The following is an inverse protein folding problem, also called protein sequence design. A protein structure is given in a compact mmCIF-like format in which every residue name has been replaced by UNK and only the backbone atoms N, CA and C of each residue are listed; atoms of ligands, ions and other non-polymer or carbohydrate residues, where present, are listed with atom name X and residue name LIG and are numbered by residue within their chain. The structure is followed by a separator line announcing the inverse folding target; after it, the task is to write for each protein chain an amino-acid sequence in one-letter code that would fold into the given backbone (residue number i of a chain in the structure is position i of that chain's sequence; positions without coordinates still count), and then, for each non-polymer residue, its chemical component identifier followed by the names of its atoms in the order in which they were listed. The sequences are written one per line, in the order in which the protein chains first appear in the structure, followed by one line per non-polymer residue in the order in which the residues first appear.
data_IF_523028984015
#
_entry.id   IF_523028984015
#
_cell.length_a   1.000
_cell.length_b   1.000
_cell.length_c   1.000
_cell.angle_alpha   90.00
_cell.angle_beta   90.00
_cell.angle_gamma   90.00
#
_symmetry.space_group_name_H-M   'P 1'
#
loop_
_entity.id
_entity.type
_entity.pdbx_description
1 polymer ?
#
# COMPACT_ATOMS: atom_id res chain seq x y z
N UNK A 1 50.53 1.52 -1.33
CA UNK A 1 50.51 0.40 -2.43
C UNK A 1 52.19 0.32 -2.84
N UNK A 2 52.57 -0.93 -2.92
CA UNK A 2 53.78 -1.41 -3.12
C UNK A 2 54.87 -0.70 -3.62
N UNK A 3 54.94 0.03 -4.84
CA UNK A 3 55.99 0.72 -5.36
C UNK A 3 55.82 2.76 -4.53
N UNK A 4 54.67 2.84 -4.59
CA UNK A 4 54.44 3.60 -3.25
C UNK A 4 54.53 4.11 -2.17
N UNK A 5 55.40 2.50 -1.58
CA UNK A 5 56.24 2.69 -0.19
C UNK A 5 57.18 3.70 -0.27
N UNK A 6 57.68 4.59 1.13
CA UNK A 6 58.74 5.90 0.67
C UNK A 6 60.35 4.86 0.70
N UNK A 7 60.33 3.92 1.21
CA UNK A 7 61.68 2.43 0.58
C UNK A 7 61.94 2.61 -0.38
N UNK A 8 60.49 1.44 -0.80
CA UNK A 8 60.63 1.40 -2.22
C UNK A 8 61.12 2.54 -3.55
N UNK A 9 60.07 3.64 -3.38
CA UNK A 9 60.36 4.72 -4.12
C UNK A 9 61.66 5.31 -4.23
N UNK A 10 62.38 5.34 -2.80
CA UNK A 10 63.96 5.92 -2.80
C UNK A 10 64.87 4.82 -3.91
N UNK A 11 64.26 3.67 -3.57
CA UNK A 11 65.04 2.77 -4.40
C UNK A 11 65.12 2.56 -6.02
N UNK A 12 63.90 3.22 -6.59
CA UNK A 12 63.54 2.73 -8.07
C UNK A 12 63.85 4.37 -8.23
N UNK A 13 64.01 5.69 -7.04
CA UNK A 13 65.04 6.80 -7.67
C UNK A 13 66.58 6.93 -8.25
N UNK A 14 67.04 5.86 -6.88
CA UNK A 14 68.12 5.70 -6.85
C UNK A 14 68.35 4.77 -8.13
N UNK A 15 68.25 3.95 -8.51
CA UNK A 15 68.63 2.94 -9.48
C UNK A 15 68.68 4.11 -10.70
N UNK A 16 66.97 4.85 -11.17
CA UNK A 16 67.29 5.52 -12.51
C UNK A 16 68.59 6.40 -12.32
N UNK A 17 69.15 7.08 -11.25
CA UNK A 17 70.43 8.06 -11.10
C UNK A 17 71.64 6.96 -11.76
N UNK A 18 71.42 6.18 -11.12
CA UNK A 18 72.87 5.03 -11.29
C UNK A 18 72.90 4.62 -12.81
N UNK A 19 71.78 4.10 -13.54
CA UNK A 19 71.50 3.54 -14.70
C UNK A 19 71.89 4.68 -15.60
N UNK A 20 71.73 6.02 -15.27
CA UNK A 20 72.24 7.11 -16.06
C UNK A 20 73.68 7.35 -15.98
N UNK A 21 73.84 7.18 -14.78
CA UNK A 21 76.06 7.51 -14.83
C UNK A 21 76.51 6.30 -15.35
N UNK A 22 76.03 4.93 -15.51
CA UNK A 22 76.45 3.78 -15.95
C UNK A 22 77.33 4.05 -17.66
N UNK A 23 77.74 3.66 -17.48
CA UNK A 23 78.94 3.34 -18.85
C UNK A 23 79.13 1.70 -19.14
N UNK A 24 78.74 1.01 -20.05
CA UNK A 24 78.52 -0.04 -20.53
C UNK A 24 79.22 -0.09 -22.22
N UNK A 25 80.24 -1.08 -22.06
CA UNK A 25 80.99 -1.37 -23.44
C UNK A 25 80.44 -1.77 -24.16
N UNK A 26 79.26 -3.27 -23.34
CA UNK A 26 78.72 -4.44 -24.06
C UNK A 26 77.56 -3.64 -24.93
N UNK A 27 77.37 -3.17 -26.03
CA UNK A 27 76.13 -2.33 -27.08
C UNK A 27 74.66 -3.35 -26.33
N UNK A 28 74.79 -4.75 -26.55
CA UNK A 28 73.78 -5.28 -25.87
C UNK A 28 72.92 -4.85 -24.67
N UNK A 29 74.32 -5.52 -23.59
CA UNK A 29 73.57 -4.83 -22.15
C UNK A 29 73.65 -3.50 -22.22
N UNK A 30 73.83 -2.93 -23.11
CA UNK A 30 73.49 -0.79 -22.56
C UNK A 30 72.16 -0.72 -23.28
N UNK A 31 71.74 -1.78 -24.18
CA UNK A 31 70.28 -1.58 -24.96
C UNK A 31 69.43 -2.07 -23.55
N UNK A 32 69.82 -3.11 -22.93
CA UNK A 32 69.15 -3.91 -22.28
C UNK A 32 68.71 -3.22 -20.85
N UNK A 33 69.93 -1.99 -20.20
CA UNK A 33 69.70 -1.11 -19.50
C UNK A 33 69.02 0.16 -19.74
N UNK A 34 69.21 0.56 -20.94
CA UNK A 34 68.09 1.48 -21.33
C UNK A 34 66.89 1.29 -21.14
N UNK A 35 66.26 0.24 -21.35
CA UNK A 35 64.67 -0.04 -21.56
C UNK A 35 64.52 -0.62 -20.11
N UNK A 36 65.11 -0.99 -19.34
CA UNK A 36 65.05 -1.34 -18.12
C UNK A 36 64.45 0.17 -17.26
N UNK A 37 65.27 0.58 -17.99
CA UNK A 37 65.65 2.52 -17.11
C UNK A 37 64.41 3.11 -17.37
N UNK A 38 64.09 2.57 -18.65
CA UNK A 38 62.72 3.37 -19.07
C UNK A 38 61.45 3.10 -18.01
N UNK A 39 61.14 1.56 -18.53
CA UNK A 39 60.30 0.88 -17.66
C UNK A 39 60.17 1.29 -16.16
N UNK A 40 61.21 1.41 -15.45
CA UNK A 40 61.26 1.98 -13.82
C UNK A 40 60.82 3.31 -13.92
N UNK A 41 61.27 4.05 -15.20
CA UNK A 41 60.96 5.41 -14.99
C UNK A 41 59.59 5.67 -15.14
N UNK A 42 58.78 4.98 -15.70
CA UNK A 42 57.36 4.78 -15.89
C UNK A 42 56.97 4.08 -14.30
N UNK A 43 57.62 3.61 -14.12
CA UNK A 43 57.10 2.78 -12.57
C UNK A 43 57.24 3.80 -11.37
N UNK A 44 58.05 4.49 -11.16
CA UNK A 44 58.50 5.45 -10.78
C UNK A 44 57.52 6.87 -10.94
N UNK A 45 57.27 7.48 -12.10
CA UNK A 45 55.83 8.30 -12.28
C UNK A 45 54.44 7.87 -11.99
N UNK A 46 54.26 6.83 -11.72
CA UNK A 46 52.89 5.78 -11.92
C UNK A 46 53.17 5.44 -10.75
N UNK A 47 53.65 5.51 -9.93
CA UNK A 47 53.83 4.05 -8.94
C UNK A 47 52.45 3.25 -8.01
N UNK A 48 51.61 4.11 -8.01
CA UNK A 48 50.22 3.61 -7.81
C UNK A 48 49.54 2.99 -8.89
N UNK A 49 49.64 3.20 -9.95
CA UNK A 49 49.10 2.62 -11.00
C UNK A 49 49.67 1.92 -11.57
N UNK A 50 51.22 1.56 -11.25
CA UNK A 50 52.03 0.19 -11.46
C UNK A 50 51.93 -0.88 -10.49
N UNK A 51 51.44 -0.64 -8.95
CA UNK A 51 51.29 -1.02 -8.13
C UNK A 51 50.08 -2.02 -8.07
N UNK A 52 49.08 -1.19 -8.80
CA UNK A 52 47.89 -2.39 -8.68
C UNK A 52 47.62 -2.96 -10.18
N UNK A 53 48.22 -3.12 -11.24
CA UNK A 53 48.08 -3.26 -12.46
C UNK A 53 49.23 -4.13 -12.18
N UNK A 54 50.47 -4.44 -11.57
CA UNK A 54 51.57 -5.38 -11.47
C UNK A 54 51.34 -6.42 -10.27
N UNK A 55 50.05 -6.64 -9.33
CA UNK A 55 49.70 -7.30 -8.24
C UNK A 55 50.27 -9.38 -8.30
N UNK A 56 50.59 -9.71 -9.37
CA UNK A 56 50.89 -10.81 -9.95
C UNK A 56 52.24 -11.05 -9.22
N UNK A 57 53.35 -9.79 -10.73
CA UNK A 57 54.70 -9.91 -9.98
C UNK A 57 55.07 -9.21 -8.69
N UNK A 58 54.19 -8.48 -8.17
CA UNK A 58 54.74 -8.00 -6.72
C UNK A 58 54.70 -9.31 -5.65
N UNK A 59 53.43 -9.91 -5.69
CA UNK A 59 53.57 -10.62 -5.47
C UNK A 59 54.69 -12.14 -5.24
N UNK A 60 54.94 -12.11 -6.84
CA UNK A 60 55.92 -13.51 -7.08
C UNK A 60 57.06 -12.71 -6.80
N UNK A 61 57.81 -12.06 -7.05
CA UNK A 61 59.03 -11.80 -7.25
C UNK A 61 59.06 -9.70 -6.93
N UNK A 62 58.15 -9.26 -6.58
CA UNK A 62 58.12 -8.04 -6.14
C UNK A 62 59.44 -7.40 -5.16
N UNK A 63 59.81 -7.88 -3.72
CA UNK A 63 60.80 -7.65 -3.32
C UNK A 63 62.21 -8.01 -3.69
N UNK A 64 62.55 -9.06 -4.20
CA UNK A 64 63.51 -9.27 -5.16
C UNK A 64 63.77 -8.56 -6.33
N UNK A 65 62.93 -8.20 -6.68
CA UNK A 65 63.25 -6.85 -7.94
C UNK A 65 63.43 -6.00 -7.31
N UNK A 66 63.58 -5.30 -5.87
CA UNK A 66 63.86 -4.02 -5.44
C UNK A 66 64.76 -4.33 -4.68
N UNK A 67 65.36 -5.58 -4.37
CA UNK A 67 66.96 -5.75 -3.81
C UNK A 67 67.75 -5.75 -5.09
N UNK A 68 67.36 -6.29 -6.17
CA UNK A 68 68.32 -5.89 -7.76
C UNK A 68 68.44 -4.71 -7.75
N UNK A 69 67.29 -4.17 -7.66
CA UNK A 69 67.61 -2.21 -8.60
C UNK A 69 68.29 -1.50 -7.24
N UNK A 70 68.50 -2.29 -5.82
CA UNK A 70 69.26 -1.30 -5.16
C UNK A 70 70.69 -2.01 -4.88
N UNK A 71 70.77 -2.96 -5.15
CA UNK A 71 72.15 -3.70 -5.47
C UNK A 71 73.06 -3.36 -6.79
N UNK A 72 72.17 -3.19 -8.01
CA UNK A 72 72.87 -2.75 -8.94
C UNK A 72 74.40 -1.73 -9.11
N UNK A 73 75.12 -2.66 -9.89
CA UNK A 73 76.36 -2.09 -10.37
C UNK A 73 76.68 -2.65 -11.65
N UNK A 74 76.97 -1.23 -12.24
CA UNK A 74 77.39 -1.33 -14.07
C UNK A 74 78.36 -1.96 -13.97
N UNK A 75 79.20 -2.43 -12.95
CA UNK A 75 80.14 -3.69 -13.24
C UNK A 75 79.47 -5.26 -13.75
N UNK A 76 78.66 -4.79 -12.93
CA UNK A 76 77.34 -6.33 -13.13
C UNK A 76 77.17 -6.96 -14.39
N UNK A 77 77.42 -7.77 -14.95
CA UNK A 77 76.65 -8.05 -16.35
C UNK A 77 75.36 -8.68 -15.76
N UNK A 78 75.23 -9.65 -14.98
CA UNK A 78 74.10 -10.63 -14.63
C UNK A 78 72.90 -9.90 -14.28
N UNK A 79 73.61 -9.11 -13.16
CA UNK A 79 72.80 -7.84 -12.44
C UNK A 79 71.96 -7.35 -13.69
N UNK A 80 72.49 -6.47 -14.09
CA UNK A 80 71.64 -6.31 -15.83
C UNK A 80 70.84 -6.85 -16.59
N UNK A 81 70.72 -8.11 -16.96
CA UNK A 81 70.32 -9.09 -17.00
C UNK A 81 68.98 -9.78 -16.67
N UNK A 82 69.48 -9.75 -15.50
CA UNK A 82 67.87 -10.05 -14.21
C UNK A 82 67.39 -9.26 -14.13
N UNK A 83 67.53 -7.62 -14.09
CA UNK A 83 66.75 -6.86 -14.07
C UNK A 83 66.01 -6.58 -15.20
N UNK A 84 66.84 -6.38 -16.18
CA UNK A 84 66.04 -6.65 -17.82
C UNK A 84 64.72 -7.43 -18.03
N UNK A 85 65.08 -8.54 -17.38
CA UNK A 85 63.52 -9.84 -17.39
C UNK A 85 62.82 -9.60 -16.54
N UNK A 86 63.04 -8.97 -15.43
CA UNK A 86 62.04 -8.71 -14.54
C UNK A 86 61.18 -7.40 -14.78
N UNK A 87 61.87 -6.36 -15.58
CA UNK A 87 61.59 -4.99 -15.80
C UNK A 87 60.68 -5.73 -17.18
N UNK A 88 60.81 -6.40 -17.87
CA UNK A 88 59.85 -6.78 -19.01
C UNK A 88 58.53 -7.78 -18.26
N UNK A 89 58.69 -8.58 -17.23
CA UNK A 89 57.60 -9.16 -16.67
C UNK A 89 56.83 -8.19 -15.79
N UNK A 90 57.11 -7.06 -15.42
CA UNK A 90 56.11 -5.90 -15.11
C UNK A 90 55.64 -5.59 -16.62
N UNK A 91 55.90 -5.03 -17.28
CA UNK A 91 56.07 -4.82 -18.78
C UNK A 91 54.23 -5.48 -19.08
N UNK A 92 54.76 -6.75 -19.54
CA UNK A 92 53.79 -7.77 -19.62
C UNK A 92 52.42 -7.46 -19.14
N UNK A 93 52.74 -7.58 -17.51
CA UNK A 93 51.77 -7.80 -16.62
C UNK A 93 51.07 -6.32 -16.59
N UNK A 94 51.39 -5.54 -16.97
CA UNK A 94 50.92 -4.25 -17.16
C UNK A 94 50.01 -3.79 -18.16
N UNK A 95 50.39 -4.31 -19.75
CA UNK A 95 49.80 -4.41 -20.52
C UNK A 95 48.76 -5.53 -20.36
N UNK A 96 48.53 -6.46 -20.18
CA UNK A 96 47.64 -7.33 -19.63
C UNK A 96 46.56 -7.08 -18.68
N UNK A 97 46.83 -6.29 -18.05
CA UNK A 97 45.61 -5.66 -16.81
C UNK A 97 45.53 -4.03 -17.25
N UNK A 98 46.13 -3.33 -18.24
CA UNK A 98 45.38 -2.27 -18.88
C UNK A 98 44.05 -1.96 -18.92
N UNK A 99 43.10 -2.94 -19.02
CA UNK A 99 41.22 -2.96 -18.86
C UNK A 99 41.03 -2.85 -20.55
N UNK A 100 39.56 -3.02 -20.36
CA UNK A 100 38.86 -3.01 -21.58
C UNK A 100 39.04 -1.70 -22.47
N UNK A 101 39.73 -1.72 -23.85
CA UNK A 101 39.41 -0.51 -24.77
C UNK A 101 40.53 0.51 -23.89
N UNK A 102 41.60 0.16 -23.51
CA UNK A 102 42.83 0.88 -23.25
C UNK A 102 43.95 -0.11 -24.09
N UNK A 103 44.99 0.45 -24.21
CA UNK A 103 46.09 0.36 -24.57
C UNK A 103 47.03 0.75 -24.34
N UNK A 104 48.73 0.26 -24.34
CA UNK A 104 49.47 0.42 -23.82
C UNK A 104 50.37 1.81 -24.46
N UNK A 105 50.90 2.79 -23.96
CA UNK A 105 51.05 3.80 -24.79
C UNK A 105 52.20 3.99 -25.80
N UNK A 106 52.43 4.21 -26.68
CA UNK A 106 53.44 4.57 -27.73
C UNK A 106 55.10 3.57 -27.30
N UNK A 107 54.95 4.28 -26.59
CA UNK A 107 56.37 4.01 -26.15
C UNK A 107 56.94 2.70 -24.93
N UNK A 108 55.61 2.48 -24.22
CA UNK A 108 55.73 1.47 -23.63
C UNK A 108 55.52 -0.31 -25.16
N UNK A 109 54.74 0.43 -25.65
CA UNK A 109 54.24 -0.67 -26.85
C UNK A 109 55.22 -0.61 -28.05
N UNK A 110 56.35 0.08 -28.36
CA UNK A 110 57.25 0.23 -28.73
C UNK A 110 58.79 -0.52 -28.60
N UNK A 111 59.36 -0.60 -26.71
CA UNK A 111 59.73 -0.91 -25.87
C UNK A 111 59.30 -2.19 -26.32
N UNK A 112 58.34 -2.64 -25.55
CA UNK A 112 57.54 -4.65 -25.80
C UNK A 112 58.10 -5.29 -27.16
N UNK A 113 57.71 -4.63 -27.88
CA UNK A 113 58.15 -4.83 -29.47
C UNK A 113 59.76 -4.99 -29.79
N UNK A 114 60.59 -3.94 -29.64
CA UNK A 114 61.96 -4.10 -29.49
C UNK A 114 62.36 -5.51 -28.75
N UNK A 115 61.92 -5.55 -27.45
CA UNK A 115 62.46 -6.92 -26.81
C UNK A 115 62.13 -7.97 -26.87
N UNK A 116 60.61 -8.09 -27.82
CA UNK A 116 60.33 -9.19 -29.05
C UNK A 116 60.93 -9.71 -29.82
N UNK A 117 61.47 -8.99 -31.11
CA UNK A 117 62.11 -8.77 -31.98
C UNK A 117 63.98 -9.26 -31.70
N UNK A 118 64.48 -8.87 -30.90
CA UNK A 118 65.83 -8.62 -29.79
C UNK A 118 65.30 -10.42 -29.23
N UNK A 119 64.37 -10.90 -29.14
CA UNK A 119 64.56 -12.35 -27.81
C UNK A 119 65.48 -13.06 -28.63
N UNK A 120 65.29 -13.50 -30.05
CA UNK A 120 66.03 -14.76 -30.67
C UNK A 120 67.65 -14.52 -30.78
N UNK A 121 68.02 -13.57 -30.34
CA UNK A 121 70.06 -13.23 -30.34
C UNK A 121 69.81 -13.18 -28.46
N UNK A 122 69.38 -13.50 -27.59
CA UNK A 122 69.76 -13.48 -26.26
C UNK A 122 70.44 -14.64 -25.76
N UNK A 123 70.91 -14.30 -24.41
CA UNK A 123 71.42 -15.99 -23.96
C UNK A 123 70.19 -16.41 -22.97
N UNK A 124 70.58 -17.73 -23.44
CA UNK A 124 69.77 -18.80 -23.05
C UNK A 124 68.75 -18.40 -22.13
N UNK A 125 69.30 -18.16 -20.66
CA UNK A 125 68.28 -17.84 -19.35
C UNK A 125 67.63 -16.51 -19.54
N UNK A 126 67.95 -15.51 -20.47
CA UNK A 126 67.11 -14.24 -20.73
C UNK A 126 65.60 -14.41 -21.46
N UNK A 127 66.75 -15.27 -22.56
CA UNK A 127 65.68 -15.77 -23.57
C UNK A 127 64.47 -16.28 -23.24
N UNK A 128 64.63 -17.30 -21.70
CA UNK A 128 63.38 -18.06 -21.36
C UNK A 128 62.62 -16.89 -20.65
N UNK A 129 63.15 -16.11 -19.81
CA UNK A 129 62.25 -15.47 -18.75
C UNK A 129 61.35 -14.46 -19.38
N UNK A 130 61.94 -14.03 -20.97
CA UNK A 130 60.97 -12.99 -21.89
C UNK A 130 60.17 -14.13 -22.63
N UNK A 131 60.30 -15.15 -22.63
CA UNK A 131 59.57 -16.16 -23.50
C UNK A 131 58.55 -16.49 -22.32
N UNK A 132 58.53 -16.64 -21.01
CA UNK A 132 57.71 -16.68 -19.97
C UNK A 132 56.45 -15.26 -19.84
N UNK A 133 57.32 -14.78 -19.76
CA UNK A 133 56.64 -12.93 -19.42
C UNK A 133 55.53 -12.62 -20.72
N UNK A 134 56.22 -13.26 -22.28
CA UNK A 134 55.39 -12.85 -22.99
C UNK A 134 53.95 -14.22 -23.15
N UNK A 135 54.17 -15.24 -22.49
CA UNK A 135 53.21 -16.03 -23.02
C UNK A 135 52.90 -17.23 -22.00
N UNK A 136 53.71 -17.58 -21.21
CA UNK A 136 53.07 -18.25 -19.93
C UNK A 136 52.57 -17.62 -18.87
N UNK A 137 53.18 -16.13 -18.48
CA UNK A 137 52.99 -15.34 -17.17
C UNK A 137 51.36 -14.74 -17.96
N UNK A 138 50.78 -14.58 -18.58
CA UNK A 138 49.05 -13.85 -18.69
C UNK A 138 48.80 -15.35 -18.70
N UNK A 139 48.82 -16.43 -19.07
CA UNK A 139 47.93 -17.36 -18.80
C UNK A 139 47.94 -18.18 -17.11
N UNK A 140 48.96 -17.53 -16.24
CA UNK A 140 48.99 -17.94 -14.93
C UNK A 140 47.89 -16.78 -14.30
N UNK A 141 48.75 -16.08 -15.07
CA UNK A 141 47.35 -14.52 -14.29
C UNK A 141 46.25 -14.82 -14.50
N UNK A 142 45.77 -15.05 -16.08
CA UNK A 142 44.52 -15.67 -16.01
C UNK A 142 44.06 -17.10 -14.98
N UNK A 143 43.95 -17.24 -15.17
CA UNK A 143 43.99 -19.30 -14.45
C UNK A 143 44.22 -18.49 -12.77
N UNK A 144 44.95 -17.56 -12.05
CA UNK A 144 44.77 -17.12 -10.97
C UNK A 144 43.08 -16.40 -10.56
N UNK A 145 43.29 -15.67 -11.50
CA UNK A 145 42.17 -14.58 -11.86
C UNK A 145 40.82 -15.70 -11.57
N UNK A 146 40.85 -16.49 -12.83
CA UNK A 146 39.37 -17.22 -12.89
C UNK A 146 39.31 -18.18 -11.45
N UNK A 147 40.35 -18.88 -11.03
CA UNK A 147 40.17 -19.66 -9.66
C UNK A 147 39.71 -18.64 -8.37
N UNK A 148 40.37 -17.35 -8.79
CA UNK A 148 40.28 -16.58 -7.69
C UNK A 148 38.69 -15.68 -7.31
N UNK A 149 38.39 -15.30 -8.65
CA UNK A 149 36.83 -15.17 -8.83
C UNK A 149 36.11 -16.18 -8.90
N UNK A 150 35.37 -16.60 -8.03
CA UNK A 150 34.28 -16.88 -7.40
C UNK A 150 33.79 -17.09 -8.63
N UNK A 151 33.90 -17.73 -9.94
CA UNK A 151 32.84 -17.96 -10.95
C UNK A 151 31.50 -19.06 -10.47
N UNK A 152 31.87 -19.67 -10.08
CA UNK A 152 30.31 -20.54 -8.92
C UNK A 152 29.83 -19.28 -8.28
N UNK A 153 30.07 -18.16 -8.00
CA UNK A 153 29.13 -17.03 -7.45
C UNK A 153 28.34 -16.63 -8.74
N UNK A 154 28.91 -16.08 -9.54
CA UNK A 154 28.34 -15.87 -10.67
C UNK A 154 26.80 -16.56 -11.53
N UNK A 155 27.34 -17.81 -11.29
CA UNK A 155 26.58 -19.06 -11.82
C UNK A 155 25.57 -19.04 -10.76
N UNK A 156 26.03 -19.02 -9.29
CA UNK A 156 24.80 -18.96 -7.86
C UNK A 156 23.96 -17.59 -7.54
N UNK A 157 24.48 -16.22 -8.57
CA UNK A 157 24.05 -15.23 -8.80
C UNK A 157 22.75 -14.99 -9.61
N UNK A 158 22.75 -15.90 -11.05
CA UNK A 158 21.69 -15.96 -12.07
C UNK A 158 20.59 -17.33 -11.25
N UNK A 159 21.11 -18.28 -10.59
CA UNK A 159 20.25 -18.86 -9.94
C UNK A 159 19.43 -18.32 -9.38
N UNK A 160 19.63 -17.58 -8.61
CA UNK A 160 19.46 -16.56 -7.19
C UNK A 160 18.25 -15.55 -7.20
N UNK A 161 19.03 -14.64 -8.64
CA UNK A 161 17.99 -13.93 -9.53
C UNK A 161 16.37 -14.62 -9.94
N UNK A 162 16.59 -15.66 -10.89
CA UNK A 162 16.06 -16.20 -11.25
C UNK A 162 14.53 -17.04 -10.05
N UNK A 163 15.20 -17.25 -9.00
CA UNK A 163 14.64 -17.66 -7.69
C UNK A 163 13.61 -16.62 -7.39
N UNK A 164 14.44 -15.93 -7.22
CA UNK A 164 13.95 -14.01 -6.88
C UNK A 164 12.52 -13.69 -7.51
N UNK A 165 12.99 -13.46 -8.83
CA UNK A 165 12.00 -13.26 -9.96
C UNK A 165 10.62 -14.12 -9.90
N UNK A 166 10.91 -15.42 -9.80
CA UNK A 166 9.81 -16.52 -9.24
C UNK A 166 9.17 -16.04 -8.34
N UNK A 167 9.88 -15.87 -7.15
CA UNK A 167 9.05 -16.14 -5.18
C UNK A 167 8.24 -14.42 -5.74
N UNK A 168 9.01 -13.34 -6.86
CA UNK A 168 8.19 -11.88 -6.16
C UNK A 168 7.12 -12.01 -7.62
N UNK A 169 6.99 -13.59 -8.66
CA UNK A 169 5.66 -13.51 -9.13
C UNK A 169 4.70 -14.28 -8.65
N UNK A 170 5.04 -15.26 -8.09
CA UNK A 170 4.48 -15.81 -6.36
C UNK A 170 3.20 -14.80 -5.46
N UNK A 171 3.83 -14.29 -5.61
CA UNK A 171 4.05 -13.35 -4.03
C UNK A 171 2.87 -11.89 -4.58
N UNK A 172 3.46 -11.40 -5.64
CA UNK A 172 2.38 -10.96 -6.61
C UNK A 172 0.53 -11.51 -6.71
N UNK A 173 0.75 -12.81 -7.01
CA UNK A 173 -0.34 -13.43 -7.58
C UNK A 173 -1.16 -13.69 -6.10
N UNK A 174 -0.70 -14.01 -4.99
CA UNK A 174 -1.04 -13.95 -3.65
C UNK A 174 -1.72 -12.67 -2.92
N UNK A 175 -1.09 -11.88 -3.56
CA UNK A 175 -1.41 -10.29 -2.87
C UNK A 175 -2.59 -10.31 -3.28
N UNK A 176 -2.84 -10.02 -4.79
CA UNK A 176 -3.84 -9.88 -5.63
C UNK A 176 -5.24 -10.88 -5.51
N UNK A 177 -4.67 -12.38 -5.03
CA UNK A 177 -5.69 -13.07 -4.61
C UNK A 177 -6.40 -12.56 -3.46
N UNK A 178 -5.80 -11.96 -2.60
CA UNK A 178 -6.10 -11.93 -0.85
C UNK A 178 -6.70 -10.14 -0.65
N UNK A 179 -6.44 -9.51 -1.95
CA UNK A 179 -7.42 -8.13 -2.23
C UNK A 179 -8.17 -8.47 -2.50
N UNK A 180 -8.55 -9.38 -3.88
CA UNK A 180 -10.24 -9.98 -4.36
C UNK A 180 -10.92 -9.95 -3.04
N UNK A 181 -10.34 -11.01 -2.18
CA UNK A 181 -11.05 -11.31 -0.55
C UNK A 181 -11.58 -10.43 0.43
N UNK A 182 -10.36 -9.47 0.27
CA UNK A 182 -10.85 -7.80 1.20
C UNK A 182 -11.91 -7.17 0.86
N UNK A 183 -11.74 -7.06 -0.84
CA UNK A 183 -13.01 -6.17 -0.98
C UNK A 183 -14.66 -7.38 -1.30
N UNK A 184 -14.14 -8.62 -1.61
CA UNK A 184 -15.37 -9.21 -1.21
C UNK A 184 -15.80 -8.98 0.47
N UNK A 185 -14.94 -8.93 1.36
CA UNK A 185 -15.46 -9.00 2.81
C UNK A 185 -15.69 -7.69 3.15
N UNK A 186 -15.51 -6.55 2.80
CA UNK A 186 -15.49 -5.34 2.79
C UNK A 186 -17.38 -4.83 1.97
N UNK A 187 -17.66 -5.59 1.02
CA UNK A 187 -18.72 -5.42 0.22
C UNK A 187 -19.94 -5.90 1.46
N UNK A 188 -19.66 -7.38 1.68
CA UNK A 188 -20.91 -8.01 2.81
C UNK A 188 -20.79 -7.03 4.20
N UNK A 189 -20.05 -6.85 4.26
CA UNK A 189 -19.82 -5.73 5.74
C UNK A 189 -20.73 -4.59 5.91
N UNK A 190 -20.30 -4.14 4.71
CA UNK A 190 -21.22 -2.56 4.12
C UNK A 190 -22.78 -3.48 4.03
N UNK A 191 -23.24 -4.66 3.32
CA UNK A 191 -24.13 -5.44 3.41
C UNK A 191 -25.04 -5.49 4.48
N UNK A 192 -24.46 -6.02 5.10
CA UNK A 192 -24.79 -6.37 6.96
C UNK A 192 -24.65 -4.87 7.81
N UNK A 193 -23.97 -4.23 7.59
CA UNK A 193 -24.42 -2.30 8.45
C UNK A 193 -25.96 -2.01 7.49
N UNK A 194 -25.68 -2.24 6.85
CA UNK A 194 -27.24 -1.58 5.65
C UNK A 194 -28.49 -2.23 6.42
N UNK A 195 -28.36 -4.03 6.71
CA UNK A 195 -28.95 -4.41 7.39
C UNK A 195 -29.86 -4.13 8.85
N UNK A 196 -28.32 -4.20 9.42
CA UNK A 196 -28.69 -3.70 10.97
C UNK A 196 -29.21 -2.57 11.21
N UNK A 197 -28.69 -1.61 10.29
CA UNK A 197 -29.38 0.33 10.52
C UNK A 197 -30.79 -0.03 10.57
N UNK A 198 -31.05 -1.41 9.70
CA UNK A 198 -32.85 -1.25 9.58
C UNK A 198 -33.58 -1.97 10.52
N UNK A 199 -33.02 -2.76 10.93
CA UNK A 199 -33.41 -3.75 12.26
C UNK A 199 -33.62 -2.47 13.29
N UNK A 200 -32.41 -1.79 13.39
CA UNK A 200 -32.53 -0.53 14.44
C UNK A 200 -33.87 0.71 14.04
N UNK A 201 -33.87 0.73 13.25
CA UNK A 201 -35.27 1.64 12.97
C UNK A 201 -36.60 0.83 12.67
N UNK A 202 -36.83 -0.75 12.75
CA UNK A 202 -37.80 -1.07 12.90
C UNK A 202 -38.01 -1.51 14.62
N UNK A 203 -36.89 -1.55 15.23
CA UNK A 203 -37.07 -1.59 17.00
C UNK A 203 -37.53 -0.06 17.31
N UNK A 204 -36.94 1.07 16.60
CA UNK A 204 -37.40 2.25 17.02
C UNK A 204 -38.64 2.01 16.78
N UNK A 205 -39.43 1.92 15.41
CA UNK A 205 -41.22 2.07 15.67
C UNK A 205 -41.74 1.39 16.29
N UNK A 206 -41.36 0.16 16.28
CA UNK A 206 -42.54 -1.13 17.33
C UNK A 206 -42.35 -0.02 19.02
N UNK A 207 -41.38 0.43 19.08
CA UNK A 207 -41.42 0.93 20.41
C UNK A 207 -41.96 2.25 20.34
N UNK A 208 -42.62 2.69 19.42
CA UNK A 208 -43.03 4.18 19.10
C UNK A 208 -44.35 3.41 19.11
N UNK A 209 -44.59 2.57 18.28
CA UNK A 209 -46.52 2.05 18.26
C UNK A 209 -46.46 1.17 19.34
N UNK A 210 -45.90 1.00 20.43
CA UNK A 210 -46.04 0.17 21.54
C UNK A 210 -46.35 1.38 22.62
N UNK A 211 -45.97 2.54 22.54
CA UNK A 211 -45.87 4.15 23.50
C UNK A 211 -47.84 4.79 23.08
N UNK A 212 -47.89 4.66 21.68
CA UNK A 212 -48.85 5.13 21.17
C UNK A 212 -50.11 4.97 21.14
N UNK A 213 -50.04 3.18 20.93
CA UNK A 213 -51.35 1.98 21.50
C UNK A 213 -51.36 2.93 23.23
N UNK A 214 -50.77 2.57 23.42
CA UNK A 214 -50.96 3.08 25.41
C UNK A 214 -51.45 4.70 25.28
N UNK A 215 -51.48 5.33 25.17
CA UNK A 215 -51.98 6.75 24.52
C UNK A 215 -53.01 6.44 24.18
N UNK A 216 -53.62 5.68 22.90
CA UNK A 216 -55.00 6.24 22.53
C UNK A 216 -56.02 5.22 23.85
N UNK A 217 -55.01 3.82 24.34
CA UNK A 217 -55.98 3.48 25.38
C UNK A 217 -56.50 4.47 26.46
N UNK A 218 -55.26 4.90 27.12
CA UNK A 218 -55.61 5.81 27.84
C UNK A 218 -56.70 7.02 27.42
N UNK A 219 -56.33 7.15 25.79
CA UNK A 219 -57.76 8.56 25.68
C UNK A 219 -58.74 8.20 25.63
N UNK A 220 -59.03 6.58 24.85
CA UNK A 220 -60.46 5.82 25.13
C UNK A 220 -60.65 5.44 26.21
N UNK A 221 -59.89 5.38 27.13
CA UNK A 221 -60.45 5.26 29.14
C UNK A 221 -61.06 6.55 29.29
N UNK A 222 -60.52 7.98 29.01
CA UNK A 222 -60.83 9.40 28.89
C UNK A 222 -62.26 9.79 28.38
N UNK A 223 -62.35 9.21 26.83
CA UNK A 223 -63.55 8.88 26.23
C UNK A 223 -64.56 8.59 27.06
N UNK A 224 -64.69 7.11 27.89
CA UNK A 224 -65.81 6.58 28.31
C UNK A 224 -66.22 7.43 29.54
N UNK A 225 -64.77 8.23 30.08
CA UNK A 225 -64.91 8.69 31.78
C UNK A 225 -65.78 9.78 31.34
N UNK A 226 -65.33 10.59 30.18
CA UNK A 226 -66.52 11.90 30.13
C UNK A 226 -67.90 11.57 29.35
N UNK A 227 -68.46 10.34 28.78
CA UNK A 227 -69.45 10.08 28.66
C UNK A 227 -70.18 9.80 29.23
N UNK A 228 -69.91 8.69 30.40
CA UNK A 228 -70.61 9.04 32.08
C UNK A 228 -70.79 10.20 32.62
N UNK A 229 -69.65 11.30 32.47
CA UNK A 229 -70.13 12.78 33.29
C UNK A 229 -71.45 13.35 32.38
N UNK A 230 -71.08 13.17 30.93
CA UNK A 230 -72.21 13.71 30.26
C UNK A 230 -73.65 12.93 30.76
N UNK A 231 -73.62 11.74 31.20
CA UNK A 231 -74.84 11.33 30.99
C UNK A 231 -75.49 11.52 32.73
N UNK A 232 -74.41 11.88 33.78
CA UNK A 232 -74.48 12.15 35.35
C UNK A 232 -75.62 13.21 35.46
N UNK A 233 -75.49 14.45 35.02
CA UNK A 233 -76.26 15.01 35.24
C UNK A 233 -77.97 14.79 35.19
N UNK A 234 -78.20 13.59 33.85
CA UNK A 234 -79.70 13.63 33.16
C UNK A 234 -79.98 12.54 34.25
N UNK A 235 -78.78 11.84 34.69
CA UNK A 235 -79.49 10.62 35.51
C UNK A 235 -80.17 11.49 36.88
N UNK A 236 -79.19 12.16 37.08
CA UNK A 236 -79.26 12.86 38.72
C UNK A 236 -80.52 13.27 38.91
N UNK A 237 -81.15 14.06 37.98
CA UNK A 237 -82.32 14.61 37.72
C UNK A 237 -83.34 13.36 37.73
N UNK A 238 -83.26 12.50 36.91
CA UNK A 238 -84.14 10.94 36.48
C UNK A 238 -84.00 10.61 38.32
N UNK A 239 -83.29 10.24 39.14
CA UNK A 239 -83.32 9.64 40.49
C UNK A 239 -84.11 10.84 40.90
N UNK A 240 -83.74 12.09 41.03
CA UNK A 240 -84.38 13.43 42.14
C UNK A 240 -85.79 13.18 41.82
N UNK A 241 -86.42 12.97 40.72
CA UNK A 241 -87.55 12.83 40.08
C UNK A 241 -88.37 11.36 40.84
N UNK A 242 -87.68 10.63 40.77
CA UNK A 242 -88.37 9.33 41.07
C UNK A 242 -88.16 9.17 42.34
N UNK A 243 -87.08 9.29 43.92
CA UNK A 243 -87.24 9.86 44.89
C UNK A 243 -88.62 10.69 45.60
N UNK A 244 -89.02 11.18 44.80
CA UNK A 244 -90.30 11.91 45.38
C UNK A 244 -89.79 13.61 45.96
N UNK A 245 -88.42 13.94 45.73
CA UNK A 245 -88.15 15.02 46.43
C UNK A 245 -88.88 15.93 45.45
N UNK A 246 -88.79 15.61 44.52
CA UNK A 246 -90.11 17.10 43.76
C UNK A 246 -91.68 16.56 44.11
N UNK A 247 -92.23 16.29 45.24
CA UNK A 247 -93.60 16.29 45.41
C UNK A 247 -94.17 17.51 45.50
N UNK A 248 -94.75 18.15 44.61
CA UNK A 248 -95.79 18.79 44.07
C UNK A 248 -95.39 20.48 44.15
N UNK A 249 -94.69 20.80 42.61
CA UNK A 249 -95.49 22.16 42.06
C UNK A 249 -95.32 21.72 40.87
N UNK A 250 -96.29 21.96 40.06
CA UNK A 250 -96.57 22.33 38.46
C UNK A 250 -95.23 23.57 37.69
N UNK A 251 -95.07 22.91 36.75
CA UNK A 251 -93.73 23.22 35.89
C UNK A 251 -93.78 24.92 35.62
N UNK A 252 -93.10 25.67 36.90
CA UNK A 252 -93.01 26.86 36.95
C UNK A 252 -91.80 27.56 36.59
N UNK A 253 -91.75 28.76 36.56
CA UNK A 253 -90.55 29.35 36.10
C UNK A 253 -89.47 29.50 36.98
N UNK A 254 -89.41 28.49 37.77
CA UNK A 254 -88.32 28.18 39.22
C UNK A 254 -87.65 26.98 38.76
N UNK A 255 -88.05 25.81 37.88
CA UNK A 255 -87.35 24.94 37.13
C UNK A 255 -86.78 25.62 35.89
N UNK A 256 -86.76 26.92 35.11
CA UNK A 256 -86.26 27.50 34.03
C UNK A 256 -84.84 27.73 34.58
N UNK A 257 -84.78 28.16 35.69
CA UNK A 257 -83.43 29.09 36.22
C UNK A 257 -82.53 27.96 36.51
N UNK A 258 -82.88 26.54 36.73
CA UNK A 258 -81.94 25.44 37.18
C UNK A 258 -81.67 24.80 35.63
N UNK A 259 -82.17 24.66 35.05
CA UNK A 259 -82.54 24.29 33.68
C UNK A 259 -81.32 25.27 32.70
N UNK A 260 -80.81 26.09 33.16
CA UNK A 260 -80.30 27.06 32.06
C UNK A 260 -78.64 26.89 32.25
N UNK A 261 -77.87 26.43 33.52
CA UNK A 261 -76.63 26.19 34.19
C UNK A 261 -76.33 24.91 33.93
N UNK A 262 -77.73 23.80 33.85
CA UNK A 262 -77.61 22.75 33.25
C UNK A 262 -77.18 22.38 31.90
N UNK A 263 -78.22 23.08 31.64
CA UNK A 263 -77.17 23.11 29.53
C UNK A 263 -76.01 23.41 29.61
N UNK A 264 -75.76 24.68 30.09
CA UNK A 264 -74.62 25.62 29.69
C UNK A 264 -73.94 24.53 29.94
N UNK A 265 -73.45 23.51 31.08
CA UNK A 265 -72.53 22.78 31.92
C UNK A 265 -72.65 21.70 30.36
N UNK A 266 -73.73 21.33 30.41
CA UNK A 266 -73.50 19.56 29.74
C UNK A 266 -73.37 20.22 28.24
N UNK A 267 -73.35 21.61 27.18
CA UNK A 267 -72.73 21.96 26.19
C UNK A 267 -71.20 21.69 26.24
N UNK A 268 -70.81 22.71 27.49
CA UNK A 268 -69.10 22.00 27.52
C UNK A 268 -68.19 20.84 27.70
N UNK A 269 -69.57 20.02 28.62
CA UNK A 269 -68.54 18.74 28.39
C UNK A 269 -69.04 18.04 27.33
N UNK A 270 -69.83 18.45 26.35
CA UNK A 270 -69.68 17.80 24.91
C UNK A 270 -68.77 18.21 23.88
N UNK A 271 -67.97 19.56 24.29
CA UNK A 271 -67.08 20.21 23.75
C UNK A 271 -66.01 19.34 24.59
N UNK A 272 -65.61 19.70 25.48
CA UNK A 272 -64.71 18.77 25.90
C UNK A 272 -64.66 17.11 25.61
N UNK A 273 -65.67 16.33 25.41
CA UNK A 273 -65.72 15.30 25.05
C UNK A 273 -65.40 15.12 23.42
N UNK A 274 -65.81 16.09 22.36
CA UNK A 274 -64.91 16.31 21.07
C UNK A 274 -63.54 16.08 21.34
N UNK A 275 -63.19 17.45 21.85
CA UNK A 275 -61.88 17.69 21.50
C UNK A 275 -60.89 16.50 22.02
N UNK A 276 -61.31 15.45 23.23
CA UNK A 276 -61.09 14.05 23.22
C UNK A 276 -61.03 13.08 22.10
N UNK A 277 -61.75 13.34 21.49
CA UNK A 277 -62.28 12.17 20.69
C UNK A 277 -61.66 12.82 19.32
N UNK A 278 -61.00 14.07 18.88
CA UNK A 278 -60.36 14.31 18.00
C UNK A 278 -58.78 14.09 18.27
N UNK A 279 -58.25 14.38 19.15
CA UNK A 279 -57.20 14.18 19.61
C UNK A 279 -57.48 12.03 19.90
N UNK A 280 -57.99 11.50 19.91
CA UNK A 280 -57.79 10.09 20.19
C UNK A 280 -57.78 9.71 18.68
N UNK A 281 -58.72 10.36 17.54
CA UNK A 281 -58.73 9.84 16.25
C UNK A 281 -57.29 10.25 15.62
N UNK A 282 -56.75 11.68 16.04
CA UNK A 282 -55.12 11.71 15.34
C UNK A 282 -54.50 11.00 16.13
N UNK A 283 -54.14 10.41 17.27
CA UNK A 283 -52.78 8.96 17.95
C UNK A 283 -53.43 7.79 17.19
N UNK A 284 -54.81 6.82 16.58
CA UNK A 284 -54.90 6.24 16.02
C UNK A 284 -54.28 6.46 14.15
N UNK A 285 -54.40 7.70 13.66
CA UNK A 285 -53.69 7.82 12.11
C UNK A 285 -52.26 7.81 12.81
N UNK A 286 -51.74 8.86 13.86
CA UNK A 286 -50.02 8.39 14.13
C UNK A 286 -50.06 7.19 14.15
N UNK A 287 -50.41 5.94 15.08
CA UNK A 287 -50.09 4.43 15.11
C UNK A 287 -50.30 3.79 13.55
N UNK A 288 -51.49 4.31 12.70
CA UNK A 288 -51.25 3.48 11.43
C UNK A 288 -50.19 4.14 10.79
N UNK A 289 -49.65 5.26 10.71
CA UNK A 289 -48.59 6.12 9.74
C UNK A 289 -47.52 5.15 10.52
N UNK A 290 -47.16 5.03 11.61
CA UNK A 290 -46.24 4.27 12.31
C UNK A 290 -46.08 3.03 11.69
N UNK A 291 -47.39 2.27 11.82
CA UNK A 291 -47.03 0.64 11.47
C UNK A 291 -46.68 0.90 10.08
N UNK A 292 -47.38 1.68 9.11
CA UNK A 292 -46.91 0.97 7.85
C UNK A 292 -45.63 1.61 7.69
N UNK A 293 -44.77 2.17 8.49
CA UNK A 293 -43.43 2.33 8.17
C UNK A 293 -42.70 1.00 8.93
N UNK A 294 -43.37 0.56 9.80
CA UNK A 294 -42.75 -0.24 10.58
C UNK A 294 -42.59 -1.62 9.58
N UNK A 295 -43.96 -1.70 9.04
CA UNK A 295 -43.72 -2.90 7.79
C UNK A 295 -42.68 -2.73 7.14
N UNK A 296 -42.71 -1.34 6.46
CA UNK A 296 -41.80 -1.14 4.93
C UNK A 296 -40.52 -1.16 5.69
N UNK A 297 -39.88 -1.00 7.03
CA UNK A 297 -38.61 -1.38 7.51
C UNK A 297 -38.37 -2.77 7.80
N UNK A 298 -39.54 -3.86 7.73
CA UNK A 298 -39.25 -5.22 7.51
C UNK A 298 -39.36 -5.54 6.54
N UNK A 299 -39.63 -5.25 5.66
CA UNK A 299 -39.80 -5.58 3.92
C UNK A 299 -38.28 -4.97 3.42
N UNK A 300 -37.70 -4.26 4.00
CA UNK A 300 -36.93 -3.25 3.36
C UNK A 300 -35.02 -4.22 3.70
N UNK A 301 -35.47 -4.82 4.96
CA UNK A 301 -34.30 -6.33 4.94
C UNK A 301 -34.01 -7.03 4.30
N UNK A 302 -35.36 -7.51 3.42
CA UNK A 302 -35.24 -8.16 1.84
C UNK A 302 -34.96 -7.30 0.21
N UNK A 303 -35.52 -6.13 0.76
CA UNK A 303 -35.07 -5.44 -0.52
C UNK A 303 -34.10 -4.70 -0.87
N UNK A 304 -32.58 -4.59 0.39
CA UNK A 304 -31.53 -3.81 0.03
C UNK A 304 -30.94 -4.98 -1.21
N UNK A 305 -31.47 -6.25 -1.08
CA UNK A 305 -31.05 -7.46 -1.92
C UNK A 305 -32.10 -7.08 -3.44
N UNK A 306 -32.78 -6.88 -3.21
CA UNK A 306 -34.16 -6.17 -4.68
C UNK A 306 -34.06 -4.90 -5.32
N UNK A 307 -33.16 -3.93 -4.30
CA UNK A 307 -32.69 -2.15 -4.55
C UNK A 307 -32.07 -2.30 -5.45
N UNK A 308 -30.89 -3.02 -5.60
CA UNK A 308 -29.93 -2.77 -5.85
C UNK A 308 -30.04 -3.72 -7.17
N UNK A 309 -30.86 -5.19 -7.56
CA UNK A 309 -31.78 -4.88 -8.56
C UNK A 309 -32.78 -4.37 -9.33
N UNK A 310 -33.39 -3.61 -8.82
CA UNK A 310 -34.62 -2.51 -9.75
C UNK A 310 -34.06 -1.29 -10.07
N UNK A 311 -32.91 -0.95 -9.23
CA UNK A 311 -32.32 0.59 -9.35
C UNK A 311 -32.37 0.79 -10.62
N UNK A 312 -31.21 -0.48 -11.57
CA UNK A 312 -31.39 -0.26 -12.71
C UNK A 312 -32.45 -0.36 -13.91
N UNK A 313 -33.68 -0.63 -12.94
CA UNK A 313 -35.21 -0.55 -14.15
C UNK A 313 -35.74 -0.05 -13.75
N UNK A 314 -36.21 0.87 -12.78
CA UNK A 314 -36.57 1.65 -12.21
C UNK A 314 -36.74 2.67 -11.20
N UNK A 315 -35.70 3.69 -11.20
CA UNK A 315 -35.38 4.47 -10.37
C UNK A 315 -36.65 5.36 -9.69
N UNK A 316 -37.50 5.95 -10.34
CA UNK A 316 -38.09 6.74 -10.20
C UNK A 316 -39.40 5.95 -8.86
N UNK A 317 -39.33 5.01 -8.63
CA UNK A 317 -40.04 3.83 -7.71
C UNK A 317 -39.21 3.63 -6.43
N UNK A 318 -38.22 3.58 -6.37
CA UNK A 318 -37.02 4.00 -5.03
C UNK A 318 -37.69 5.26 -4.76
N UNK A 319 -37.82 6.53 -5.23
CA UNK A 319 -37.63 7.90 -4.63
C UNK A 319 -39.34 8.04 -4.05
N UNK A 320 -40.35 7.49 -4.92
CA UNK A 320 -41.34 8.05 -4.52
C UNK A 320 -41.76 6.67 -2.77
N UNK A 321 -41.18 5.37 -3.21
CA UNK A 321 -40.84 4.60 -1.73
C UNK A 321 -40.27 5.54 -0.61
N UNK A 322 -38.92 6.02 -0.94
CA UNK A 322 -38.44 6.56 0.17
C UNK A 322 -39.25 7.89 0.86
N UNK A 323 -39.95 8.74 -0.05
CA UNK A 323 -40.97 9.58 0.37
C UNK A 323 -42.14 9.52 1.30
N UNK A 324 -42.16 7.91 0.78
CA UNK A 324 -43.44 7.49 2.17
C UNK A 324 -42.89 6.85 3.04
N UNK A 325 -41.47 6.73 3.85
CA UNK A 325 -40.74 5.99 4.80
C UNK A 325 -40.92 7.26 5.07
N UNK A 326 -39.83 8.53 5.03
CA UNK A 326 -39.59 9.32 5.37
C UNK A 326 -40.43 10.63 5.54
N UNK A 327 -41.31 10.81 4.89
CA UNK A 327 -42.92 11.62 5.40
C UNK A 327 -42.64 12.32 6.43
N UNK A 328 -43.05 13.26 7.05
CA UNK A 328 -43.70 13.55 8.31
C UNK A 328 -44.49 12.87 9.27
N UNK A 329 -45.10 12.65 10.14
CA UNK A 329 -45.93 12.01 11.04
C UNK A 329 -47.01 13.00 11.32
N UNK A 330 -48.37 12.85 10.02
CA UNK A 330 -49.10 14.17 10.53
C UNK A 330 -50.43 13.78 10.92
N UNK A 331 -50.71 14.65 11.83
CA UNK A 331 -51.87 14.46 12.91
C UNK A 331 -52.96 14.78 12.29
N UNK A 332 -53.02 15.35 11.60
CA UNK A 332 -54.70 15.88 11.02
C UNK A 332 -54.91 14.27 9.79
N UNK A 333 -56.49 14.20 9.86
CA UNK A 333 -56.66 13.05 8.97
C UNK A 333 -57.32 13.45 7.31
N UNK A 334 -57.58 14.70 7.09
CA UNK A 334 -58.09 15.68 6.09
C UNK A 334 -57.20 16.16 5.52
N UNK A 335 -55.18 15.88 5.83
CA UNK A 335 -53.79 15.91 5.42
C UNK A 335 -53.19 14.66 4.86
N UNK A 336 -54.12 13.84 4.95
CA UNK A 336 -53.16 12.56 4.33
C UNK A 336 -53.39 12.45 3.17
N UNK A 337 -51.72 12.67 2.60
CA UNK A 337 -51.99 12.62 0.99
C UNK A 337 -52.41 11.84 0.21
N UNK A 338 -52.87 11.99 -0.98
CA UNK A 338 -53.78 10.88 -1.08
C UNK A 338 -52.98 10.09 -1.98
N UNK A 339 -51.33 9.82 -1.72
CA UNK A 339 -50.45 8.61 -1.67
C UNK A 339 -51.44 7.66 -0.88
N UNK A 340 -52.28 7.91 0.24
CA UNK A 340 -52.39 7.21 1.19
C UNK A 340 -53.81 6.04 0.90
N UNK A 341 -54.41 6.84 -0.49
CA UNK A 341 -55.73 5.84 -0.91
C UNK A 341 -54.89 4.98 -2.10
N UNK A 342 -53.25 4.66 -2.22
CA UNK A 342 -53.07 3.83 -2.65
C UNK A 342 -52.68 2.37 -2.44
N UNK A 343 -53.63 2.00 -1.51
CA UNK A 343 -53.97 0.75 -1.20
C UNK A 343 -54.05 -0.15 -2.54
N UNK A 344 -54.45 0.54 -3.14
CA UNK A 344 -55.32 0.12 -4.70
C UNK A 344 -53.94 0.27 -5.55
N UNK A 345 -53.13 0.74 -5.37
CA UNK A 345 -51.51 0.19 -6.48
C UNK A 345 -50.76 -0.21 -5.87
N UNK A 346 -50.70 -0.92 -4.04
CA UNK A 346 -50.03 -2.10 -3.55
C UNK A 346 -50.86 -3.16 -4.22
N UNK A 347 -51.66 -3.16 -4.61
CA UNK A 347 -52.79 -4.57 -5.55
C UNK A 347 -51.67 -4.43 -7.07
N UNK A 348 -51.60 -3.29 -7.61
CA UNK A 348 -50.90 -3.84 -8.95
C UNK A 348 -49.14 -4.14 -8.49
N UNK A 349 -48.70 -3.26 -7.45
CA UNK A 349 -47.45 -4.02 -6.90
C UNK A 349 -47.10 -5.16 -6.76
N UNK A 350 -48.15 -5.71 -6.04
CA UNK A 350 -47.91 -7.57 -5.35
C UNK A 350 -48.52 -8.19 -6.80
N UNK A 351 -49.79 -8.08 -7.96
CA UNK A 351 -49.14 -8.39 -9.00
C UNK A 351 -48.47 -8.68 -10.47
N UNK A 352 -47.37 -7.74 -10.05
CA UNK A 352 -46.19 -7.35 -10.82
C UNK A 352 -45.05 -8.02 -10.20
N UNK A 353 -45.36 -8.85 -8.66
CA UNK A 353 -44.23 -9.77 -8.54
C UNK A 353 -44.71 -11.09 -8.26
N UNK A 354 -46.07 -11.61 -9.19
CA UNK A 354 -46.22 -12.98 -9.40
C UNK A 354 -46.24 -13.32 -10.92
N UNK A 355 -45.77 -12.66 -11.37
CA UNK A 355 -44.99 -12.54 -12.98
C UNK A 355 -43.85 -13.36 -13.19
#
# INVERSE_FOLDING_TARGET
MFFSQENNSKVLASFLRKAESAHIEDESRNKRLKISRTIVGYMYKAPEDWSERCSYNIKHIGNQFIEWLRDFKSSDNTSIDHIYSITYRFLCEYDFLIGAGKELNMNLSSIKRLVQEDAADMDENVHSQIIYASYVMPANIAKEFINDANIGIFKSFEQKKAEAEKLKSEWNKEIEAKKIEVDILKTKLEEYKIGFNFVGLYKGFSELVTKKKKEAFLSFLSLIGMAILILAPLITEITLVLLGMFKSKTIGTEHLYILMPLISIEVILIYFFRVILLNHRSVKVQIMQIELRQTLCQFIQSYADYASKIKEKDATALEKFENLIFSGVLSDSDKLPSTFDGFSQMGSFIKSLKA
#
